data_IF_800056905372
#
_entry.id   IF_800056905372
#
_cell.length_a   1.000
_cell.length_b   1.000
_cell.length_c   1.000
_cell.angle_alpha   90.00
_cell.angle_beta   90.00
_cell.angle_gamma   90.00
#
_symmetry.space_group_name_H-M   'P 1'
#
loop_
_entity.id
_entity.type
_entity.pdbx_description
1 polymer ?
#
# COMPACT_ATOMS: atom_id res chain seq x y z
N UNK A 1 -24.85 -20.34 6.85
CA UNK A 1 -23.90 -19.98 5.74
C UNK A 1 -22.87 -18.78 6.29
N UNK A 2 -23.18 -17.85 6.62
CA UNK A 2 -22.42 -16.27 6.81
C UNK A 2 -20.87 -17.07 7.94
N UNK A 3 -20.83 -17.70 8.99
CA UNK A 3 -20.41 -18.54 9.95
C UNK A 3 -19.00 -19.42 9.18
N UNK A 4 -19.97 -20.17 8.35
CA UNK A 4 -18.94 -21.64 6.97
C UNK A 4 -18.11 -20.64 6.10
N UNK A 5 -18.74 -19.42 5.62
CA UNK A 5 -17.83 -18.13 4.89
C UNK A 5 -16.62 -17.57 5.64
N UNK A 6 -17.02 -17.00 6.99
CA UNK A 6 -15.83 -16.43 7.93
C UNK A 6 -14.80 -17.57 8.48
N UNK A 7 -15.14 -18.81 8.36
CA UNK A 7 -13.99 -19.70 8.88
C UNK A 7 -13.34 -20.11 7.58
N UNK A 8 -14.00 -19.96 6.51
CA UNK A 8 -13.28 -20.53 5.17
C UNK A 8 -12.36 -19.11 4.76
N UNK A 9 -12.87 -17.97 4.92
CA UNK A 9 -11.54 -16.83 4.82
C UNK A 9 -10.70 -16.90 5.61
N UNK A 10 -10.64 -17.00 7.20
CA UNK A 10 -9.77 -16.88 7.80
C UNK A 10 -8.56 -18.29 7.69
N UNK A 11 -9.36 -19.31 7.26
CA UNK A 11 -8.53 -20.27 7.07
C UNK A 11 -7.79 -20.27 5.86
N UNK A 12 -8.05 -19.58 5.39
CA UNK A 12 -7.39 -19.96 4.03
C UNK A 12 -6.52 -18.21 3.95
N UNK A 13 -6.85 -17.35 4.62
CA UNK A 13 -5.73 -15.81 4.93
C UNK A 13 -4.51 -16.89 5.95
N UNK A 14 -4.86 -17.55 6.63
CA UNK A 14 -3.83 -18.30 7.40
C UNK A 14 -2.69 -18.69 6.71
N UNK A 15 -3.51 -19.72 5.12
CA UNK A 15 -2.60 -20.69 4.92
C UNK A 15 -2.26 -19.51 3.71
N UNK A 16 -2.34 -18.80 3.23
CA UNK A 16 -2.20 -17.42 2.57
C UNK A 16 -0.62 -16.70 3.03
N UNK A 17 -0.65 -17.02 4.57
CA UNK A 17 0.12 -15.83 5.54
C UNK A 17 1.96 -17.04 4.93
N UNK A 18 1.92 -18.36 5.36
CA UNK A 18 2.68 -19.46 5.64
C UNK A 18 2.99 -19.39 4.09
N UNK A 19 2.48 -20.18 3.22
CA UNK A 19 2.54 -20.98 2.11
C UNK A 19 3.33 -20.26 1.13
N UNK A 20 4.66 -21.10 0.51
CA UNK A 20 5.53 -20.41 -0.40
C UNK A 20 4.53 -19.74 -1.55
N UNK A 21 4.90 -19.23 -2.71
CA UNK A 21 4.36 -18.88 -4.01
C UNK A 21 3.56 -17.34 -4.25
N UNK A 22 4.65 -16.54 -3.98
CA UNK A 22 3.96 -15.00 -3.97
C UNK A 22 3.47 -15.16 -4.92
N UNK A 23 3.43 -15.44 -5.99
CA UNK A 23 2.64 -15.15 -7.53
C UNK A 23 1.95 -16.20 -7.91
N UNK A 24 1.66 -17.12 -7.04
CA UNK A 24 1.11 -18.25 -7.58
C UNK A 24 -0.04 -18.68 -6.42
N UNK A 25 0.41 -19.42 -4.97
CA UNK A 25 0.02 -19.97 -4.43
C UNK A 25 -1.13 -19.25 -3.37
N UNK A 26 -0.11 -17.99 -2.73
CA UNK A 26 -0.96 -17.17 -2.00
C UNK A 26 -2.51 -15.92 -3.02
N UNK A 27 -1.27 -15.54 -4.09
CA UNK A 27 -2.42 -15.20 -4.99
C UNK A 27 -3.86 -16.12 -4.66
N UNK A 28 -3.51 -17.38 -5.64
CA UNK A 28 -4.45 -17.99 -5.41
C UNK A 28 -5.83 -18.33 -4.72
N UNK A 29 -4.95 -18.42 -3.09
CA UNK A 29 -6.12 -18.42 -1.98
C UNK A 29 -6.40 -17.09 -1.62
N UNK A 30 -5.79 -15.88 -2.19
CA UNK A 30 -6.29 -14.75 -1.70
C UNK A 30 -7.78 -14.39 -2.82
N UNK A 31 -7.76 -14.90 -4.09
CA UNK A 31 -8.51 -15.14 -4.78
C UNK A 31 -9.90 -16.07 -4.83
N UNK A 32 -9.44 -17.08 -4.11
CA UNK A 32 -10.35 -18.25 -3.36
C UNK A 32 -11.54 -17.09 -2.19
N UNK A 33 -10.84 -16.54 -1.41
CA UNK A 33 -11.61 -15.18 -0.02
C UNK A 33 -12.09 -14.65 -0.91
N UNK A 34 -12.06 -14.11 -2.12
CA UNK A 34 -13.07 -13.28 -3.41
C UNK A 34 -12.26 -12.08 -3.18
N UNK A 35 -10.94 -11.22 -3.09
CA UNK A 35 -9.69 -10.57 -3.71
C UNK A 35 -9.93 -10.54 -5.21
N UNK A 36 -10.16 -9.61 -5.40
CA UNK A 36 -9.97 -9.29 -6.85
C UNK A 36 -8.56 -8.88 -7.36
N UNK A 37 -7.86 -10.00 -7.47
CA UNK A 37 -6.10 -9.77 -7.83
C UNK A 37 -6.31 -10.11 -9.06
N UNK A 38 -5.25 -9.14 -10.40
CA UNK A 38 -4.72 -9.25 -11.92
C UNK A 38 -3.67 -10.44 -11.78
N UNK A 39 -3.13 -10.28 -12.98
CA UNK A 39 -2.20 -10.82 -13.30
C UNK A 39 -0.77 -10.42 -13.31
N UNK A 40 -0.07 -10.98 -12.68
CA UNK A 40 1.41 -10.91 -12.66
C UNK A 40 2.01 -10.10 -10.70
N UNK A 41 1.08 -10.23 -9.98
CA UNK A 41 0.56 -9.60 -8.99
C UNK A 41 1.41 -10.56 -8.14
N UNK A 42 2.44 -9.87 -7.24
CA UNK A 42 3.37 -10.40 -6.28
C UNK A 42 2.80 -10.04 -4.45
N UNK A 43 2.63 -11.06 -4.03
CA UNK A 43 2.46 -10.94 -2.83
C UNK A 43 3.33 -11.30 -1.68
N UNK A 44 3.92 -10.70 -0.58
CA UNK A 44 4.93 -11.05 0.47
C UNK A 44 4.05 -12.02 1.37
N UNK A 45 4.64 -13.12 2.09
CA UNK A 45 4.47 -13.58 3.24
C UNK A 45 3.96 -12.85 4.07
N UNK A 46 3.00 -13.36 5.40
CA UNK A 46 2.70 -12.82 6.41
C UNK A 46 1.77 -11.58 5.89
N UNK A 47 0.98 -10.93 5.02
CA UNK A 47 0.62 -10.37 4.53
C UNK A 47 -0.99 -10.72 4.88
N UNK A 48 -1.75 -9.47 5.40
CA UNK A 48 -3.41 -9.79 6.01
C UNK A 48 -3.65 -9.13 4.93
N UNK A 49 -4.56 -9.37 4.71
CA UNK A 49 -5.53 -8.71 3.91
C UNK A 49 -7.22 -8.77 4.55
N UNK A 50 -8.10 -7.50 4.14
CA UNK A 50 -9.68 -7.75 5.22
C UNK A 50 -10.40 -9.05 4.67
N UNK A 51 -10.43 -9.84 6.20
CA UNK A 51 -10.93 -11.40 6.24
C UNK A 51 -12.62 -10.76 6.45
N UNK A 52 -13.43 -10.00 6.66
CA UNK A 52 -15.20 -10.22 6.77
C UNK A 52 -15.37 -9.74 5.17
N UNK A 53 -14.82 -9.01 4.74
CA UNK A 53 -15.06 -8.67 3.38
C UNK A 53 -14.34 -8.51 2.26
N UNK A 54 -13.56 -9.62 1.85
CA UNK A 54 -12.14 -9.53 0.97
C UNK A 54 -12.48 -9.13 -0.62
N UNK A 55 -14.00 -9.22 -1.09
CA UNK A 55 -14.18 -8.83 -2.29
C UNK A 55 -14.36 -6.85 -2.30
N UNK A 56 -13.95 -6.75 -1.01
CA UNK A 56 -13.41 -4.77 -1.58
C UNK A 56 -12.26 -4.20 -1.76
N UNK A 57 -11.38 -5.26 -2.01
CA UNK A 57 -10.09 -5.44 -2.37
C UNK A 57 -9.76 -5.48 -3.89
N UNK A 58 -9.35 -5.01 -4.10
CA UNK A 58 -8.90 -5.09 -5.71
C UNK A 58 -7.52 -4.52 -5.96
N UNK A 59 -6.38 -5.62 -6.57
CA UNK A 59 -5.25 -5.50 -6.89
C UNK A 59 -4.68 -5.90 -7.98
N UNK A 60 -4.68 -4.60 -8.99
CA UNK A 60 -4.05 -4.50 -10.39
C UNK A 60 -3.28 -5.22 -11.07
N UNK A 61 -2.82 -5.63 -12.73
CA UNK A 61 -1.88 -6.30 -12.58
C UNK A 61 -0.50 -5.58 -12.52
N UNK A 62 0.51 -5.83 -12.52
CA UNK A 62 1.64 -6.18 -12.20
C UNK A 62 2.36 -5.52 -10.72
N UNK A 63 1.19 -5.51 -9.82
CA UNK A 63 1.41 -4.56 -8.58
C UNK A 63 2.06 -5.66 -7.34
N UNK A 64 2.49 -5.33 -6.77
CA UNK A 64 3.32 -5.81 -5.73
C UNK A 64 3.18 -5.30 -4.20
N UNK A 65 2.88 -6.04 -3.73
CA UNK A 65 2.30 -6.02 -2.34
C UNK A 65 4.00 -6.44 -1.21
N UNK A 66 4.55 -5.70 -0.14
CA UNK A 66 5.27 -6.80 0.17
C UNK A 66 5.30 -7.26 1.38
N UNK A 67 5.93 -7.74 1.83
CA UNK A 67 5.98 -8.75 2.96
C UNK A 67 5.11 -8.04 4.45
N UNK A 68 4.52 -8.59 5.34
CA UNK A 68 3.68 -8.41 6.18
C UNK A 68 3.24 -7.03 6.16
N UNK A 69 2.41 -7.01 4.91
CA UNK A 69 1.42 -5.83 5.04
C UNK A 69 0.42 -5.88 5.26
N UNK A 70 -0.32 -5.07 5.80
CA UNK A 70 -1.83 -4.72 6.29
C UNK A 70 -2.89 -3.85 5.42
N UNK A 71 -4.05 -4.92 4.85
CA UNK A 71 -4.52 -4.18 3.78
C UNK A 71 -5.82 -4.37 4.62
N UNK A 72 -6.61 -3.27 5.42
CA UNK A 72 -8.21 -3.06 5.78
C UNK A 72 -9.15 -2.56 5.02
N UNK A 73 -10.22 -3.12 4.40
CA UNK A 73 -11.53 -2.14 3.81
C UNK A 73 -12.66 -2.03 4.48
N UNK A 74 -12.20 -2.53 6.17
CA UNK A 74 -13.31 -1.75 7.05
C UNK A 74 -13.03 -1.20 8.52
N UNK A 75 -13.44 -0.77 8.78
CA UNK A 75 -13.52 -0.66 10.46
C UNK A 75 -14.57 -0.01 10.77
N UNK A 76 -15.21 -1.18 11.92
CA UNK A 76 -16.44 -1.03 12.41
C UNK A 76 -17.53 -1.23 11.44
N UNK A 77 -18.07 -0.05 11.24
CA UNK A 77 -19.82 0.16 9.59
C UNK A 77 -19.01 1.04 8.96
N UNK A 78 -17.93 1.32 9.06
CA UNK A 78 -17.38 1.92 7.99
C UNK A 78 -16.72 1.18 6.65
N UNK A 79 -17.27 0.74 5.74
CA UNK A 79 -16.68 0.11 5.10
C UNK A 79 -16.52 0.36 3.41
N UNK A 80 -15.26 0.45 3.33
CA UNK A 80 -14.68 1.14 1.74
C UNK A 80 -13.61 0.80 0.75
N UNK A 81 -14.32 0.48 -0.26
CA UNK A 81 -13.16 -0.56 -1.18
C UNK A 81 -11.43 0.14 -1.27
N UNK A 82 -10.23 -0.71 -1.29
CA UNK A 82 -9.46 -0.58 -1.52
C UNK A 82 -9.18 -0.80 -2.71
N UNK A 83 -7.97 -0.18 -3.66
CA UNK A 83 -7.82 -0.15 -4.79
C UNK A 83 -6.16 0.03 -5.40
N UNK A 84 -5.29 -0.92 -5.19
CA UNK A 84 -3.94 -1.21 -5.63
C UNK A 84 -3.71 -1.27 -7.39
N UNK A 85 -3.49 0.18 -7.64
CA UNK A 85 -3.46 -0.03 -9.31
C UNK A 85 -1.94 -0.80 -9.90
N UNK A 86 -2.42 -0.59 -11.54
CA UNK A 86 -1.21 -1.23 -11.86
C UNK A 86 0.16 -0.85 -11.54
N UNK A 87 1.41 -1.91 -11.25
CA UNK A 87 2.38 -1.32 -11.09
C UNK A 87 2.73 -0.87 -9.44
N UNK A 88 1.60 -0.65 -9.05
CA UNK A 88 1.95 -0.30 -7.77
C UNK A 88 3.10 -1.21 -6.70
N UNK A 89 3.38 -0.51 -5.80
CA UNK A 89 4.22 -1.01 -5.21
C UNK A 89 4.11 -0.39 -3.79
N UNK A 90 3.84 -1.66 -3.01
CA UNK A 90 3.62 -1.26 -1.26
C UNK A 90 4.80 -2.09 -0.56
N UNK A 91 5.44 -1.10 -0.17
CA UNK A 91 6.57 -1.75 0.78
C UNK A 91 6.53 -2.40 1.77
N UNK A 92 7.50 -3.08 2.06
CA UNK A 92 7.36 -4.03 3.45
C UNK A 92 6.72 -3.50 4.79
N UNK A 93 5.63 -4.14 5.01
CA UNK A 93 5.35 -3.63 6.62
C UNK A 93 4.23 -2.32 7.22
N UNK A 94 3.65 -2.40 5.58
CA UNK A 94 2.97 -0.97 5.35
C UNK A 94 1.67 -1.28 5.70
N UNK A 95 0.48 -0.39 6.19
CA UNK A 95 -0.72 -0.40 6.37
C UNK A 95 -1.85 0.28 5.54
N UNK A 96 -2.37 -0.05 5.03
CA UNK A 96 -3.32 0.85 3.56
C UNK A 96 -4.45 0.61 4.89
N UNK A 97 -4.93 1.59 4.79
CA UNK A 97 -6.75 1.79 5.24
C UNK A 97 -7.71 1.78 4.34
N UNK A 98 -9.18 1.80 4.85
CA UNK A 98 -10.33 1.69 4.02
C UNK A 98 -10.62 2.47 3.06
N UNK A 99 -10.64 2.75 1.65
CA UNK A 99 -11.31 3.94 1.30
C UNK A 99 -9.96 4.25 0.74
N UNK A 100 -8.51 3.59 0.75
CA UNK A 100 -7.45 4.05 -0.35
C UNK A 100 -7.23 3.68 -1.65
N UNK A 101 -7.03 4.65 -2.79
CA UNK A 101 -7.07 4.20 -3.74
C UNK A 101 -4.85 4.49 -4.04
N UNK A 102 -4.02 3.19 -4.15
CA UNK A 102 -2.99 3.18 -4.08
C UNK A 102 -2.86 3.77 -5.82
N UNK A 103 -2.29 4.44 -6.60
CA UNK A 103 -2.05 4.71 -8.22
C UNK A 103 -1.67 3.97 -8.39
N UNK A 104 -1.59 3.98 -10.11
CA UNK A 104 -0.90 3.34 -10.81
C UNK A 104 1.15 3.48 -10.73
N UNK A 105 1.84 2.67 -10.69
CA UNK A 105 3.34 2.94 -10.22
C UNK A 105 3.62 3.70 -8.82
N UNK A 106 2.19 4.23 -8.52
CA UNK A 106 2.74 4.59 -6.99
C UNK A 106 3.70 3.92 -5.98
N UNK A 107 4.58 3.92 -5.39
CA UNK A 107 5.34 3.54 -4.24
C UNK A 107 4.78 3.68 -2.82
N UNK A 108 4.87 2.91 -2.02
CA UNK A 108 4.48 3.26 -0.69
C UNK A 108 5.64 2.88 0.37
N UNK A 109 6.38 3.65 0.59
CA UNK A 109 8.08 3.26 1.83
C UNK A 109 7.48 1.98 2.71
N UNK A 110 8.30 1.06 2.78
CA UNK A 110 8.29 0.10 4.14
C UNK A 110 7.54 0.89 5.31
N UNK A 111 6.87 0.02 6.07
CA UNK A 111 6.47 0.44 7.56
C UNK A 111 5.56 1.72 7.56
N UNK A 112 4.98 2.30 6.40
CA UNK A 112 4.27 3.66 6.20
C UNK A 112 2.57 3.47 6.51
N UNK A 113 1.90 3.97 7.12
CA UNK A 113 0.33 3.96 7.43
C UNK A 113 -0.24 5.20 6.33
N UNK A 114 -0.93 4.53 5.40
CA UNK A 114 -1.49 5.29 4.34
C UNK A 114 -3.19 5.81 4.49
N UNK A 115 -3.58 6.31 5.14
CA UNK A 115 -4.70 6.75 5.39
C UNK A 115 -5.58 7.76 4.06
N UNK A 116 -4.86 7.81 3.04
CA UNK A 116 -5.25 8.88 1.98
C UNK A 116 -4.93 7.88 0.81
N UNK A 117 -5.90 8.63 -0.39
CA UNK A 117 -5.25 7.95 -1.63
C UNK A 117 -4.32 8.41 -2.51
N UNK A 118 -3.45 7.65 -3.21
CA UNK A 118 -1.92 8.32 -2.95
C UNK A 118 -2.07 8.10 -4.65
N UNK A 119 -1.76 9.37 -5.57
CA UNK A 119 -1.80 9.59 -6.80
C UNK A 119 -0.85 8.75 -7.55
N UNK A 120 -1.07 8.95 -8.93
CA UNK A 120 0.06 7.87 -9.53
C UNK A 120 1.27 8.37 -10.05
N UNK A 121 2.22 7.48 -9.69
CA UNK A 121 4.34 7.56 -9.54
C UNK A 121 4.26 8.29 -8.47
N UNK A 122 3.52 8.43 -7.44
CA UNK A 122 3.68 9.09 -6.34
C UNK A 122 4.59 7.46 -5.06
N UNK A 123 5.88 8.45 -4.73
CA UNK A 123 6.67 7.56 -3.59
C UNK A 123 5.89 8.70 -1.96
N UNK A 124 5.09 7.83 -1.27
CA UNK A 124 4.67 8.64 0.24
C UNK A 124 5.50 7.40 1.09
N UNK A 125 5.69 7.99 2.34
CA UNK A 125 6.24 7.77 3.80
C UNK A 125 6.10 7.95 4.86
N UNK A 126 5.92 7.02 5.29
CA UNK A 126 5.35 7.80 7.33
C UNK A 126 4.26 6.95 7.74
N UNK A 127 3.98 7.65 9.03
CA UNK A 127 2.89 7.39 9.79
C UNK A 127 1.84 8.86 10.29
N UNK A 128 1.01 9.46 9.45
CA UNK A 128 0.36 8.80 8.35
C UNK A 128 1.23 9.80 7.03
N UNK A 129 1.41 8.80 6.16
CA UNK A 129 2.25 8.46 5.15
C UNK A 129 2.00 9.84 4.20
N UNK A 130 3.24 10.98 4.08
CA UNK A 130 2.85 12.02 3.33
C UNK A 130 3.99 11.76 1.93
N UNK A 131 3.47 12.70 0.74
CA UNK A 131 4.44 12.61 -0.73
C UNK A 131 5.70 13.27 -0.25
N UNK A 132 6.73 12.39 -0.98
CA UNK A 132 8.16 12.73 -0.84
C UNK A 132 8.71 12.95 -1.99
N UNK A 133 8.71 12.20 -3.12
CA UNK A 133 8.99 12.26 -4.31
C UNK A 133 8.21 11.84 -5.37
N UNK A 134 8.33 11.98 -6.74
CA UNK A 134 7.76 11.38 -7.76
C UNK A 134 8.68 10.21 -8.18
N UNK A 135 8.02 9.35 -8.74
CA UNK A 135 8.46 8.02 -9.39
C UNK A 135 8.80 7.86 -10.89
N UNK A 136 10.13 7.90 -11.05
CA UNK A 136 10.15 7.76 -12.87
C UNK A 136 10.12 5.96 -13.45
N UNK A 137 10.80 5.08 -12.45
CA UNK A 137 10.50 4.34 -12.42
C UNK A 137 9.81 3.02 -11.42
N UNK A 138 8.69 2.47 -11.33
CA UNK A 138 8.45 2.25 -10.15
C UNK A 138 8.99 0.62 -9.81
N UNK A 139 9.55 0.26 -8.62
CA UNK A 139 10.19 -1.19 -8.50
C UNK A 139 9.38 -2.25 -9.17
N UNK A 140 9.81 -2.75 -9.73
CA UNK A 140 9.18 -4.62 -10.15
C UNK A 140 10.31 -5.22 -10.93
N UNK A 141 9.90 -6.58 -11.05
CA UNK A 141 10.45 -7.35 -11.48
C UNK A 141 11.72 -7.03 -12.73
N UNK A 142 13.06 -7.10 -12.35
CA UNK A 142 14.06 -6.90 -13.36
C UNK A 142 14.74 -5.09 -13.25
N UNK A 143 13.67 -4.81 -12.25
CA UNK A 143 14.13 -3.27 -12.23
C UNK A 143 15.56 -3.01 -11.31
N UNK A 144 16.62 -2.52 -10.95
CA UNK A 144 17.85 -2.53 -10.14
C UNK A 144 17.40 -1.55 -9.11
N UNK A 145 17.55 -1.62 -8.01
CA UNK A 145 17.28 -0.87 -6.51
C UNK A 145 17.82 0.67 -6.81
N UNK A 146 19.16 0.49 -7.45
CA UNK A 146 19.86 2.09 -7.64
C UNK A 146 19.07 2.82 -9.39
N UNK A 147 18.51 2.34 -10.15
CA UNK A 147 17.47 2.96 -11.19
C UNK A 147 16.11 3.25 -10.72
N UNK A 148 15.80 2.38 -10.06
CA UNK A 148 14.59 3.07 -9.03
C UNK A 148 14.90 4.54 -8.30
N UNK A 149 16.16 4.20 -7.11
CA UNK A 149 16.60 5.24 -6.54
C UNK A 149 16.78 6.64 -7.59
N UNK A 150 17.46 6.42 -8.41
CA UNK A 150 18.28 7.22 -9.63
C UNK A 150 16.89 8.23 -10.16
N UNK A 151 14.92 7.70 -9.97
CA UNK A 151 14.46 7.99 -10.77
C UNK A 151 13.79 8.55 -10.07
N UNK A 152 13.93 8.88 -8.99
CA UNK A 152 12.94 9.50 -7.82
C UNK A 152 13.47 11.28 -8.34
N UNK A 153 12.50 11.87 -8.21
CA UNK A 153 12.32 13.27 -8.04
C UNK A 153 11.58 14.00 -6.85
N UNK A 154 12.32 14.15 -5.73
CA UNK A 154 11.90 14.82 -4.39
C UNK A 154 10.78 16.12 -5.10
N UNK A 155 9.95 15.89 -4.19
CA UNK A 155 8.52 16.70 -4.04
C UNK A 155 9.30 17.74 -3.50
N UNK A 156 9.57 19.23 -3.86
CA UNK A 156 10.61 20.24 -2.92
C UNK A 156 9.08 21.14 -1.90
N UNK A 157 9.31 21.17 -0.76
CA UNK A 157 8.29 21.88 0.40
C UNK A 157 8.83 23.05 0.05
N UNK A 158 7.79 23.87 -0.72
CA UNK A 158 7.84 25.52 -0.70
C UNK A 158 8.22 25.44 1.02
N UNK A 159 9.69 26.40 1.18
CA UNK A 159 10.13 26.82 2.20
C UNK A 159 8.89 27.84 2.90
N UNK A 160 8.59 27.79 3.46
CA UNK A 160 7.58 28.80 4.46
C UNK A 160 9.11 29.38 4.69
N UNK A 161 8.88 31.17 4.35
CA UNK A 161 9.73 31.77 4.18
C UNK A 161 9.05 32.21 5.61
N UNK A 162 9.81 32.50 6.53
CA UNK A 162 9.55 33.00 8.16
C UNK A 162 9.95 34.31 7.76
N UNK A 163 8.51 35.23 8.01
CA UNK A 163 8.42 36.66 7.78
C UNK A 163 9.21 37.21 8.73
N UNK A 164 9.85 38.78 8.71
CA UNK A 164 10.55 38.73 9.49
C UNK A 164 9.33 39.96 10.26
N UNK A 165 9.19 39.44 11.29
CA UNK A 165 8.44 40.07 12.57
C UNK A 165 9.05 39.30 13.90
N UNK A 166 9.48 39.51 14.92
CA UNK A 166 10.18 39.71 16.22
C UNK A 166 11.60 39.49 16.41
N UNK A 167 12.07 40.88 15.93
CA UNK A 167 12.72 41.29 16.65
C UNK A 167 12.36 42.77 17.11
N UNK A 168 11.84 42.71 18.25
CA UNK A 168 11.76 44.26 18.60
C UNK A 168 10.77 44.27 20.05
N UNK A 169 10.99 43.89 20.91
CA UNK A 169 10.85 44.16 22.36
C UNK A 169 11.52 43.76 23.25
N UNK A 170 12.50 44.50 24.39
CA UNK A 170 13.98 43.96 25.09
C UNK A 170 14.87 45.09 25.31
N UNK A 171 14.16 46.42 25.62
CA UNK A 171 14.42 47.69 26.22
C UNK A 171 13.89 48.89 26.60
N UNK A 172 13.18 48.54 28.20
CA UNK A 172 13.10 49.79 29.42
C UNK A 172 12.60 49.04 31.00
#
# INVERSE_FOLDING_TARGET
MAELRDFKNRFLQLMARELPGATTVRVTLHRWRGVKIGSGVFIGYDTIMETAHPELITIKDGATVGIRCTILAHFWDFHKPVVIEEDAFVGPGAIILPGVVVGRGAVIAAGSTVTNSVPPSILVQGNPAKPIARVGKPPKDGTRFQDFVASLRPIMKKKRERGPSEQMVGSS
#
